data_IF_961023560625
#
_entry.id   IF_961023560625
#
_cell.length_a   1.000
_cell.length_b   1.000
_cell.length_c   1.000
_cell.angle_alpha   90.00
_cell.angle_beta   90.00
_cell.angle_gamma   90.00
#
_symmetry.space_group_name_H-M   'P 1'
#
loop_
_entity.id
_entity.type
_entity.pdbx_description
1 polymer ?
#
# COMPACT_ATOMS: atom_id res chain seq x y z
N UNK A 1 21.67 53.65 -49.81
CA UNK A 1 20.14 52.97 -49.47
C UNK A 1 19.37 54.26 -49.02
N UNK A 2 18.79 54.79 -49.67
CA UNK A 2 17.92 56.03 -49.29
C UNK A 2 16.97 55.41 -48.30
N UNK A 3 17.11 56.17 -47.14
CA UNK A 3 16.16 55.42 -45.70
C UNK A 3 15.20 56.37 -46.02
N UNK A 4 13.88 56.03 -46.14
CA UNK A 4 12.18 56.69 -46.47
C UNK A 4 12.06 57.69 -45.43
N UNK A 5 11.22 58.94 -45.64
CA UNK A 5 11.56 59.60 -44.24
C UNK A 5 10.03 59.53 -43.46
N UNK A 6 9.84 58.39 -43.23
CA UNK A 6 8.57 57.99 -42.56
C UNK A 6 9.45 57.47 -41.29
N UNK A 7 10.83 57.60 -40.68
CA UNK A 7 11.21 57.48 -39.63
C UNK A 7 11.61 57.85 -38.76
N UNK A 8 10.19 59.15 -38.22
CA UNK A 8 10.67 59.54 -37.40
C UNK A 8 8.75 59.25 -36.32
N UNK A 9 8.89 58.28 -36.38
CA UNK A 9 7.50 57.92 -35.34
C UNK A 9 8.16 57.12 -33.53
N UNK A 10 7.70 57.06 -32.72
CA UNK A 10 8.09 56.26 -31.75
C UNK A 10 7.89 55.50 -31.45
N UNK A 11 8.48 54.02 -31.57
CA UNK A 11 8.46 52.45 -32.02
C UNK A 11 8.77 52.12 -30.44
N UNK A 12 7.58 51.66 -30.15
CA UNK A 12 7.57 51.03 -28.36
C UNK A 12 7.72 49.73 -28.52
N UNK A 13 8.97 49.61 -28.21
CA UNK A 13 9.57 47.55 -28.21
C UNK A 13 8.99 47.53 -27.16
N UNK A 14 7.92 46.93 -26.31
CA UNK A 14 7.87 45.60 -25.29
C UNK A 14 8.61 43.90 -25.49
N UNK A 15 9.11 43.42 -23.92
CA UNK A 15 9.58 42.63 -24.71
C UNK A 15 8.26 41.31 -24.14
N UNK A 16 7.81 40.24 -24.21
CA UNK A 16 6.96 38.84 -23.84
C UNK A 16 6.23 39.36 -22.12
N UNK A 17 7.64 39.27 -21.07
CA UNK A 17 7.32 39.54 -20.25
C UNK A 17 6.90 40.61 -19.94
N UNK A 18 7.02 41.99 -20.32
CA UNK A 18 6.71 42.96 -20.25
C UNK A 18 5.32 43.42 -20.93
N UNK A 19 4.61 42.56 -21.79
CA UNK A 19 3.70 42.52 -22.60
C UNK A 19 2.49 41.84 -21.68
N UNK A 20 2.85 40.93 -20.64
CA UNK A 20 1.83 39.95 -19.74
C UNK A 20 1.72 40.82 -18.78
N UNK A 21 2.62 41.79 -18.14
CA UNK A 21 1.78 42.69 -17.67
C UNK A 21 1.00 43.87 -17.99
N UNK A 22 1.08 43.78 -19.18
CA UNK A 22 -0.26 45.02 -19.68
C UNK A 22 -1.47 44.27 -19.95
N UNK A 23 -1.82 43.47 -20.36
CA UNK A 23 -2.52 42.33 -21.09
C UNK A 23 -3.67 42.54 -19.94
N UNK A 24 -3.52 43.01 -18.42
CA UNK A 24 -4.32 43.11 -18.03
C UNK A 24 -5.14 44.53 -17.84
N UNK A 25 -4.86 45.48 -18.34
CA UNK A 25 -5.33 46.62 -18.72
C UNK A 25 -5.63 46.74 -19.75
N UNK A 26 -5.51 45.66 -21.17
CA UNK A 26 -5.95 46.42 -22.69
C UNK A 26 -7.35 45.56 -22.74
N UNK A 27 -8.31 45.98 -23.30
CA UNK A 27 -9.88 45.35 -22.94
C UNK A 27 -10.28 45.37 -25.02
N UNK A 28 -8.94 44.72 -25.95
CA UNK A 28 -9.23 44.80 -26.95
C UNK A 28 -9.37 42.67 -27.62
N UNK A 29 -9.55 42.68 -28.74
CA UNK A 29 -9.93 40.95 -29.02
C UNK A 29 -8.37 40.31 -29.24
N UNK A 30 -7.61 41.07 -29.53
CA UNK A 30 -6.38 40.76 -29.47
C UNK A 30 -5.71 40.22 -28.13
N UNK A 31 -5.94 41.07 -27.37
CA UNK A 31 -4.93 40.94 -26.13
C UNK A 31 -6.08 39.78 -25.20
N UNK A 32 -7.17 39.69 -25.63
CA UNK A 32 -7.60 38.28 -25.04
C UNK A 32 -7.70 36.68 -25.67
N UNK A 33 -7.28 37.60 -26.87
CA UNK A 33 -6.94 35.84 -27.59
C UNK A 33 -5.51 35.41 -27.27
N UNK A 34 -4.73 36.27 -26.89
CA UNK A 34 -3.16 35.78 -26.21
C UNK A 34 -2.77 35.96 -25.13
N UNK A 35 -3.75 36.32 -24.26
CA UNK A 35 -4.00 35.99 -22.59
C UNK A 35 -4.72 34.75 -22.63
N UNK A 36 -5.83 34.51 -23.73
CA UNK A 36 -6.38 32.61 -23.44
C UNK A 36 -4.91 31.37 -23.95
N UNK A 37 -4.14 32.09 -25.32
CA UNK A 37 -3.10 31.07 -25.33
C UNK A 37 -2.04 31.38 -24.26
N UNK A 38 -1.72 31.71 -23.64
CA UNK A 38 -0.87 31.94 -22.65
C UNK A 38 -1.09 30.75 -21.42
N UNK A 39 -2.50 31.33 -21.28
CA UNK A 39 -3.18 30.72 -20.14
C UNK A 39 -3.21 29.14 -20.28
N UNK A 40 -3.73 28.62 -21.44
CA UNK A 40 -4.04 27.28 -21.74
C UNK A 40 -2.44 26.75 -22.15
N UNK A 41 -1.31 27.54 -22.82
CA UNK A 41 0.08 27.07 -22.50
C UNK A 41 0.32 26.67 -21.32
N UNK A 42 0.32 27.87 -20.04
CA UNK A 42 0.71 27.49 -18.62
C UNK A 42 0.05 25.94 -18.27
N UNK A 43 -1.48 25.40 -18.34
CA UNK A 43 -1.85 25.00 -17.44
C UNK A 43 -2.11 24.00 -18.54
N UNK A 44 -1.31 23.47 -19.57
CA UNK A 44 -0.87 22.35 -20.53
C UNK A 44 0.51 21.93 -20.14
N UNK A 45 1.15 22.71 -19.77
CA UNK A 45 2.62 22.13 -19.20
C UNK A 45 2.33 21.81 -17.80
N UNK A 46 1.11 22.20 -17.05
CA UNK A 46 1.06 21.71 -15.73
C UNK A 46 -0.21 20.07 -16.09
N UNK A 47 -0.23 19.36 -16.96
CA UNK A 47 -0.47 18.04 -17.32
C UNK A 47 1.12 17.43 -16.98
N UNK A 48 1.03 16.11 -16.00
CA UNK A 48 2.17 15.37 -16.10
C UNK A 48 2.58 14.94 -17.33
N UNK A 49 3.47 15.24 -17.88
CA UNK A 49 4.08 14.71 -18.99
C UNK A 49 4.55 13.27 -19.01
N UNK A 50 3.90 12.29 -19.79
CA UNK A 50 4.12 11.15 -19.66
C UNK A 50 5.51 10.56 -19.30
N UNK A 51 5.64 9.96 -18.42
CA UNK A 51 7.15 9.41 -18.24
C UNK A 51 7.55 9.14 -19.48
N UNK A 52 9.22 9.29 -19.80
CA UNK A 52 9.66 8.63 -20.70
C UNK A 52 9.59 7.33 -20.62
N UNK A 53 9.45 6.10 -21.30
CA UNK A 53 9.35 5.07 -21.51
C UNK A 53 10.80 4.14 -20.51
N UNK A 54 11.72 5.00 -20.95
CA UNK A 54 12.78 4.98 -20.39
C UNK A 54 13.42 5.20 -18.99
N UNK A 55 12.45 5.79 -18.36
CA UNK A 55 12.67 6.28 -17.10
C UNK A 55 11.63 5.38 -16.12
N UNK A 56 10.61 5.19 -16.83
CA UNK A 56 9.72 4.26 -15.87
C UNK A 56 10.50 2.39 -15.85
N UNK A 57 11.07 2.59 -16.76
CA UNK A 57 11.78 1.13 -16.85
C UNK A 57 13.12 0.99 -15.92
N UNK A 58 13.88 2.17 -15.80
CA UNK A 58 15.26 2.47 -14.86
C UNK A 58 14.39 2.28 -13.40
N UNK A 59 13.46 3.02 -12.99
CA UNK A 59 12.95 3.47 -11.80
C UNK A 59 12.57 1.69 -11.67
N UNK A 60 11.59 1.07 -12.56
CA UNK A 60 11.08 -0.40 -12.00
C UNK A 60 12.60 -1.04 -11.90
N UNK A 61 13.25 -1.20 -12.72
CA UNK A 61 14.69 -2.26 -12.46
C UNK A 61 15.39 -1.75 -11.01
N UNK A 62 15.79 -0.71 -10.75
CA UNK A 62 16.25 -0.25 -9.52
C UNK A 62 15.23 -0.40 -8.05
N UNK A 63 13.97 -0.29 -8.12
CA UNK A 63 13.09 -0.96 -7.43
C UNK A 63 12.87 -2.33 -6.98
N UNK A 64 13.02 -2.56 -7.71
CA UNK A 64 12.91 -4.62 -7.93
C UNK A 64 14.23 -4.96 -7.14
N UNK A 65 15.72 -4.02 -7.67
CA UNK A 65 16.50 -5.24 -6.78
C UNK A 65 16.50 -4.31 -6.17
N UNK A 66 16.30 -2.99 -5.13
CA UNK A 66 16.06 -2.25 -3.83
C UNK A 66 15.21 -3.35 -3.11
N UNK A 67 13.91 -4.20 -3.65
CA UNK A 67 13.44 -4.78 -2.50
C UNK A 67 13.65 -6.31 -2.67
N UNK A 68 14.67 -6.62 -4.02
CA UNK A 68 15.05 -8.40 -3.53
C UNK A 68 16.35 -8.04 -2.39
N UNK A 69 16.71 -6.81 -2.61
CA UNK A 69 18.13 -6.49 -0.67
C UNK A 69 17.15 -6.38 0.07
N UNK A 70 16.27 -5.82 -0.07
CA UNK A 70 15.37 -6.14 1.26
C UNK A 70 14.21 -7.16 1.95
N UNK A 71 14.74 -8.41 0.79
CA UNK A 71 13.81 -9.37 1.22
C UNK A 71 12.56 -9.46 0.55
N UNK A 72 12.14 -8.24 0.07
CA UNK A 72 11.05 -8.27 -0.69
C UNK A 72 10.40 -9.10 -1.42
N UNK A 73 9.85 -10.30 -2.02
CA UNK A 73 9.84 -10.67 -3.04
C UNK A 73 8.50 -12.06 -3.50
N UNK A 74 7.99 -12.23 -4.70
CA UNK A 74 7.22 -13.05 -5.22
C UNK A 74 5.87 -11.69 -4.96
N UNK A 75 4.49 -12.28 -4.82
CA UNK A 75 3.50 -11.14 -5.07
C UNK A 75 3.64 -10.22 -4.17
N UNK A 76 4.67 -9.80 -3.20
CA UNK A 76 4.85 -8.33 -2.70
C UNK A 76 5.50 -7.79 -3.12
N UNK A 77 6.37 -8.16 -4.00
CA UNK A 77 7.59 -7.19 -4.71
C UNK A 77 6.45 -6.68 -5.94
N UNK A 78 6.03 -7.66 -6.34
CA UNK A 78 4.99 -7.46 -7.77
C UNK A 78 3.52 -6.28 -7.10
N UNK A 79 3.02 -5.98 -6.37
CA UNK A 79 2.25 -5.22 -5.46
C UNK A 79 2.60 -3.90 -5.23
N UNK A 80 3.98 -3.99 -4.75
CA UNK A 80 4.66 -3.19 -4.26
C UNK A 80 5.50 -2.30 -5.37
N UNK A 81 6.07 -2.72 -6.49
CA UNK A 81 6.58 -2.42 -7.43
C UNK A 81 5.40 -1.40 -8.35
N UNK A 82 4.39 -2.28 -8.04
CA UNK A 82 2.85 -1.51 -9.20
C UNK A 82 2.84 -0.31 -8.04
N UNK A 83 2.65 -0.15 -6.74
CA UNK A 83 2.61 0.74 -6.11
C UNK A 83 2.94 2.06 -6.31
N UNK A 84 4.29 1.30 -6.39
CA UNK A 84 5.48 2.50 -6.58
C UNK A 84 5.52 3.27 -7.93
N UNK A 85 4.88 2.38 -9.04
CA UNK A 85 4.76 3.00 -10.65
C UNK A 85 3.71 3.94 -10.42
N UNK A 86 2.59 3.34 -9.85
CA UNK A 86 1.41 4.26 -9.80
C UNK A 86 1.99 5.95 -9.00
N UNK A 87 2.34 5.56 -7.88
CA UNK A 87 2.92 6.82 -7.23
C UNK A 87 3.43 7.85 -7.93
N UNK A 88 4.57 7.08 -7.90
CA UNK A 88 5.88 8.26 -9.21
C UNK A 88 5.01 8.24 -10.62
N UNK A 89 4.98 8.11 -11.28
CA UNK A 89 4.18 7.92 -12.61
C UNK A 89 2.69 7.82 -13.21
N UNK A 90 1.67 7.65 -11.84
CA UNK A 90 -0.06 7.32 -12.40
C UNK A 90 0.22 6.12 -12.95
N UNK A 91 1.01 5.54 -13.41
CA UNK A 91 0.75 3.76 -14.19
C UNK A 91 0.38 2.74 -13.05
N UNK A 92 -0.41 2.06 -12.99
CA UNK A 92 -0.94 0.90 -12.52
C UNK A 92 -0.84 -0.03 -13.63
N UNK A 93 0.47 -0.45 -13.71
CA UNK A 93 0.76 -1.75 -14.86
C UNK A 93 -0.58 -3.00 -14.87
N UNK A 94 -0.70 -3.71 -13.42
CA UNK A 94 -1.75 -4.64 -13.03
C UNK A 94 -2.59 -4.47 -13.73
N UNK A 95 -3.71 -3.37 -13.41
CA UNK A 95 -5.06 -2.69 -14.25
C UNK A 95 -4.66 -2.58 -15.64
N UNK A 96 -3.94 -2.23 -16.27
CA UNK A 96 -3.43 -1.88 -17.71
C UNK A 96 -3.05 -3.13 -18.45
N UNK A 97 -2.90 -4.39 -17.66
CA UNK A 97 -2.93 -5.28 -18.22
C UNK A 97 -4.05 -6.57 -17.44
N UNK A 98 -5.17 -6.14 -17.29
CA UNK A 98 -6.25 -6.72 -16.60
C UNK A 98 -5.94 -7.69 -15.31
N UNK A 99 -4.62 -7.69 -14.66
CA UNK A 99 -4.20 -8.53 -13.96
C UNK A 99 -5.03 -8.10 -12.46
N UNK A 100 -6.09 -8.70 -12.05
CA UNK A 100 -6.98 -8.27 -10.88
C UNK A 100 -6.71 -8.80 -9.39
N UNK A 101 -5.46 -9.87 -9.44
CA UNK A 101 -5.08 -10.31 -8.15
C UNK A 101 -3.81 -11.75 -8.73
N UNK A 102 -2.95 -11.51 -7.95
CA UNK A 102 -1.91 -12.36 -8.17
C UNK A 102 -2.04 -13.82 -6.94
N UNK A 103 -1.68 -15.40 -7.71
CA UNK A 103 -1.98 -16.42 -7.51
C UNK A 103 -0.87 -16.58 -5.95
N UNK A 104 -1.73 -16.27 -4.89
CA UNK A 104 -1.09 -16.89 -3.50
C UNK A 104 -0.14 -17.71 -3.28
N UNK A 105 0.73 -18.05 -2.98
CA UNK A 105 1.81 -19.14 -2.72
C UNK A 105 1.15 -19.87 -1.50
N UNK A 106 0.09 -19.54 -0.42
CA UNK A 106 -0.20 -20.37 0.38
C UNK A 106 -1.82 -20.03 0.12
N UNK A 107 -2.24 -20.85 -0.15
CA UNK A 107 -3.56 -20.95 -0.88
C UNK A 107 -4.67 -20.92 0.15
N UNK A 108 -4.50 -20.96 1.70
CA UNK A 108 -5.20 -20.94 2.96
C UNK A 108 -5.57 -19.46 3.58
N UNK A 109 -6.44 -19.00 4.06
CA UNK A 109 -6.91 -18.00 4.35
C UNK A 109 -6.21 -17.62 5.81
N UNK A 110 -5.70 -16.38 5.79
CA UNK A 110 -4.58 -16.24 7.23
C UNK A 110 -6.02 -15.43 7.94
N UNK A 111 -5.88 -16.25 9.90
CA UNK A 111 -7.14 -15.30 9.91
C UNK A 111 -6.43 -15.00 11.58
N UNK A 112 -7.23 -13.98 12.27
CA UNK A 112 -6.74 -13.81 13.75
C UNK A 112 -7.51 -14.18 14.35
N UNK A 113 -7.58 -14.32 15.82
CA UNK A 113 -7.96 -15.50 16.96
C UNK A 113 -9.71 -14.49 16.58
N UNK A 114 -10.09 -13.16 16.46
CA UNK A 114 -11.41 -12.84 16.36
C UNK A 114 -11.89 -13.35 15.14
N UNK A 115 -11.15 -13.76 14.27
CA UNK A 115 -11.84 -14.50 13.04
C UNK A 115 -12.29 -15.74 13.22
N UNK A 116 -11.24 -16.78 14.01
CA UNK A 116 -11.37 -17.63 14.42
C UNK A 116 -12.39 -17.98 15.53
N UNK A 117 -12.82 -16.87 16.21
CA UNK A 117 -13.93 -17.17 17.03
C UNK A 117 -15.58 -16.64 16.95
N UNK A 118 -15.10 -15.37 15.77
CA UNK A 118 -16.65 -15.17 14.79
C UNK A 118 -17.14 -16.52 14.38
N UNK A 119 -16.27 -17.21 13.28
CA UNK A 119 -16.54 -18.52 12.94
C UNK A 119 -17.07 -19.65 13.93
N UNK A 120 -16.48 -19.61 14.80
CA UNK A 120 -16.96 -20.69 16.01
C UNK A 120 -18.05 -20.43 16.82
N UNK A 121 -18.33 -18.68 16.36
CA UNK A 121 -19.94 -18.36 17.46
C UNK A 121 -19.19 -18.29 19.02
N UNK A 122 -18.02 -18.89 18.91
CA UNK A 122 -17.49 -18.36 20.57
C UNK A 122 -16.81 -16.87 20.64
N UNK A 123 -16.60 -16.69 21.95
CA UNK A 123 -15.84 -15.61 22.47
C UNK A 123 -14.48 -15.53 21.97
N UNK A 124 -13.75 -14.75 21.28
CA UNK A 124 -12.08 -14.40 21.26
C UNK A 124 -11.64 -14.70 22.34
N UNK A 125 -11.44 -14.69 23.63
CA UNK A 125 -10.99 -14.97 24.71
C UNK A 125 -11.13 -16.45 25.19
N UNK A 126 -11.68 -17.08 24.55
CA UNK A 126 -12.01 -18.60 24.52
C UNK A 126 -10.97 -19.15 23.72
N UNK A 127 -10.62 -18.29 22.76
CA UNK A 127 -9.84 -19.06 21.37
C UNK A 127 -8.07 -19.62 21.88
N UNK A 128 -8.11 -18.70 22.57
CA UNK A 128 -6.26 -18.83 22.73
C UNK A 128 -6.34 -20.25 23.99
N UNK A 129 -6.70 -19.73 24.90
CA UNK A 129 -6.25 -21.41 26.19
C UNK A 129 -6.70 -22.49 24.92
N UNK A 130 -7.62 -22.82 24.17
CA UNK A 130 -8.05 -24.08 23.48
C UNK A 130 -6.47 -24.11 22.76
N UNK A 131 -6.15 -23.23 21.62
CA UNK A 131 -5.05 -23.54 20.86
C UNK A 131 -3.82 -23.77 21.94
N UNK A 132 -3.81 -23.38 23.34
CA UNK A 132 -2.71 -23.85 24.12
C UNK A 132 -3.06 -25.01 24.80
N UNK A 133 -4.31 -25.61 24.50
CA UNK A 133 -4.30 -27.13 25.48
C UNK A 133 -4.07 -27.80 24.34
N UNK A 134 -4.40 -27.36 23.01
CA UNK A 134 -4.49 -28.46 21.60
C UNK A 134 -2.55 -28.29 21.38
N UNK A 135 -2.08 -27.19 22.15
CA UNK A 135 -0.18 -27.52 21.87
C UNK A 135 0.09 -26.80 20.51
N UNK A 136 -0.88 -26.21 20.23
CA UNK A 136 -0.43 -25.12 19.18
C UNK A 136 0.25 -23.99 19.52
N UNK A 137 0.58 -23.46 20.85
CA UNK A 137 0.85 -22.38 21.01
C UNK A 137 1.37 -22.44 22.56
N UNK A 138 2.65 -21.83 23.21
CA UNK A 138 2.44 -21.26 24.45
C UNK A 138 2.23 -19.88 25.06
N UNK A 139 1.22 -20.01 26.22
CA UNK A 139 1.31 -18.78 27.23
C UNK A 139 2.56 -18.60 27.81
N UNK A 140 3.17 -17.64 27.74
CA UNK A 140 4.37 -17.18 27.91
C UNK A 140 4.52 -15.53 28.46
N UNK A 141 5.13 -14.83 29.86
CA UNK A 141 5.07 -13.98 30.33
C UNK A 141 6.40 -13.23 30.16
N UNK A 142 6.67 -11.88 29.81
CA UNK A 142 7.51 -11.37 29.79
C UNK A 142 7.90 -10.41 31.17
N UNK A 143 9.19 -10.02 31.19
CA UNK A 143 9.91 -9.24 32.40
C UNK A 143 9.11 -7.79 32.97
N UNK A 144 8.12 -7.83 32.00
CA UNK A 144 6.98 -6.75 32.55
C UNK A 144 5.69 -7.84 33.44
N UNK A 145 5.78 -8.27 33.28
CA UNK A 145 4.52 -9.60 33.89
C UNK A 145 3.23 -9.67 32.57
N UNK A 146 3.53 -9.32 30.95
CA UNK A 146 2.79 -8.85 29.85
C UNK A 146 2.68 -10.16 29.25
N UNK A 147 1.82 -10.84 29.08
CA UNK A 147 1.14 -12.52 28.26
C UNK A 147 1.63 -12.04 26.67
N UNK A 148 2.33 -12.80 26.14
CA UNK A 148 2.15 -13.14 24.56
C UNK A 148 2.56 -14.79 24.32
N UNK A 149 2.13 -14.58 23.26
CA UNK A 149 1.93 -16.03 22.71
C UNK A 149 2.77 -16.57 22.03
N UNK A 150 3.56 -18.16 21.65
CA UNK A 150 4.57 -18.54 20.90
C UNK A 150 3.99 -19.53 20.16
N UNK A 151 4.27 -19.74 18.91
CA UNK A 151 3.96 -21.27 18.23
C UNK A 151 4.74 -22.22 18.89
N UNK A 152 3.77 -23.42 18.76
CA UNK A 152 5.00 -24.76 18.77
C UNK A 152 4.94 -24.90 17.72
N UNK A 153 5.83 -26.24 17.54
CA UNK A 153 6.34 -26.72 16.38
C UNK A 153 5.30 -27.30 15.50
N UNK A 154 4.26 -27.93 16.11
CA UNK A 154 2.79 -27.84 15.93
C UNK A 154 2.09 -27.18 15.37
N UNK A 155 1.76 -25.84 15.95
CA UNK A 155 1.20 -23.89 15.73
C UNK A 155 2.48 -23.86 14.64
N UNK A 156 3.06 -23.66 14.10
CA UNK A 156 3.85 -23.42 13.35
C UNK A 156 3.32 -24.51 11.24
N UNK A 157 2.79 -25.58 11.71
CA UNK A 157 2.19 -26.12 10.20
C UNK A 157 1.26 -25.41 10.26
N UNK A 158 -0.03 -24.91 11.57
CA UNK A 158 -0.93 -23.81 11.38
C UNK A 158 -1.24 -22.68 11.17
N UNK A 159 0.12 -21.91 11.54
CA UNK A 159 -0.01 -20.18 11.90
C UNK A 159 1.43 -20.02 11.42
N UNK A 160 1.26 -18.81 11.53
CA UNK A 160 2.54 -17.50 10.81
C UNK A 160 3.08 -16.77 11.73
N UNK A 161 3.96 -16.03 12.20
CA UNK A 161 4.85 -14.77 12.40
C UNK A 161 4.45 -13.83 11.47
N UNK A 162 3.91 -12.89 11.64
CA UNK A 162 4.31 -11.41 10.78
C UNK A 162 4.47 -10.60 11.72
N UNK A 163 5.93 -9.86 11.39
CA UNK A 163 6.02 -8.73 11.96
C UNK A 163 5.80 -7.73 11.27
N UNK A 164 5.26 -6.70 12.34
CA UNK A 164 4.27 -5.75 11.92
C UNK A 164 5.26 -4.49 11.77
N UNK A 165 5.04 -3.52 10.85
CA UNK A 165 5.60 -1.83 11.13
C UNK A 165 5.30 -0.73 12.23
N UNK A 166 3.87 -1.77 12.81
CA UNK A 166 3.80 -0.82 14.43
C UNK A 166 4.53 -1.31 15.17
N UNK A 167 5.09 -0.11 16.21
CA UNK A 167 5.72 -0.48 17.57
C UNK A 167 4.64 -0.33 18.36
N UNK A 168 4.94 -1.01 19.41
CA UNK A 168 4.61 -0.59 20.95
C UNK A 168 5.22 0.54 21.38
N UNK A 169 3.76 1.25 21.51
CA UNK A 169 3.66 2.97 22.18
C UNK A 169 4.72 3.15 23.28
N UNK A 170 5.38 2.13 24.05
CA UNK A 170 6.24 2.34 25.13
C UNK A 170 7.57 1.83 25.08
N UNK A 171 7.99 0.78 24.16
CA UNK A 171 9.11 -0.32 24.36
C UNK A 171 9.94 0.56 22.55
N UNK A 172 9.16 0.59 21.83
CA UNK A 172 9.67 0.72 20.14
C UNK A 172 9.78 -0.19 19.57
N UNK A 173 9.39 -1.51 20.10
CA UNK A 173 9.43 -3.00 19.75
C UNK A 173 8.48 -3.30 18.50
N UNK A 174 9.04 -3.85 17.37
CA UNK A 174 8.18 -4.19 16.66
C UNK A 174 7.16 -4.93 16.84
N UNK A 175 5.84 -5.22 16.98
CA UNK A 175 4.94 -5.69 17.16
C UNK A 175 4.82 -7.22 16.29
N UNK A 176 5.40 -8.18 16.75
CA UNK A 176 4.99 -9.83 16.26
C UNK A 176 3.64 -10.04 16.20
N UNK A 177 2.64 -10.55 15.12
CA UNK A 177 1.61 -11.05 14.65
C UNK A 177 0.94 -12.47 14.54
N UNK A 178 0.66 -13.19 15.41
CA UNK A 178 0.52 -14.54 14.68
C UNK A 178 -0.87 -14.38 14.44
N UNK A 179 -0.74 -15.60 12.93
CA UNK A 179 -2.09 -15.23 11.87
C UNK A 179 -2.36 -16.94 11.83
N UNK A 180 -3.23 -17.43 12.22
CA UNK A 180 -3.92 -19.20 11.32
C UNK A 180 -4.45 -19.54 10.75
N UNK A 181 -4.02 -20.97 10.17
CA UNK A 181 -5.06 -20.75 8.69
C UNK A 181 -5.99 -21.37 9.10
N UNK A 182 -7.01 -22.04 8.09
CA UNK A 182 -8.37 -22.42 8.60
C UNK A 182 -8.42 -24.03 8.80
N UNK A 183 -6.62 -24.74 8.62
CA UNK A 183 -6.69 -25.99 9.50
C UNK A 183 -7.02 -25.87 11.36
N UNK A 184 -6.80 -24.49 11.53
CA UNK A 184 -6.28 -24.36 13.29
C UNK A 184 -8.03 -24.27 13.71
N UNK A 185 -8.73 -24.41 12.78
CA UNK A 185 -9.92 -23.51 13.17
C UNK A 185 -10.66 -25.28 13.78
N UNK A 186 -10.19 -26.16 12.52
CA UNK A 186 -10.79 -27.48 12.46
C UNK A 186 -10.19 -28.12 14.37
N UNK A 187 -9.04 -27.99 14.13
CA UNK A 187 -8.16 -28.22 15.68
C UNK A 187 -9.67 -27.44 16.63
N UNK A 188 -9.75 -26.29 17.00
CA UNK A 188 -10.19 -25.57 18.03
C UNK A 188 -11.87 -26.21 18.22
N UNK A 189 -12.52 -26.25 16.79
CA UNK A 189 -13.64 -26.86 16.46
C UNK A 189 -14.00 -28.22 17.44
N UNK A 190 -13.00 -29.14 17.09
CA UNK A 190 -12.63 -30.75 17.33
C UNK A 190 -12.75 -30.56 18.60
N UNK A 191 -12.07 -29.36 19.34
CA UNK A 191 -11.90 -29.56 20.85
C UNK A 191 -13.19 -29.46 21.85
N UNK A 192 -13.98 -27.91 20.96
CA UNK A 192 -15.07 -27.80 21.83
C UNK A 192 -16.46 -28.88 21.56
N UNK A 193 -16.51 -29.50 20.31
CA UNK A 193 -17.21 -31.29 20.10
C UNK A 193 -16.94 -31.84 21.57
N UNK A 194 -15.43 -32.70 21.78
CA UNK A 194 -15.00 -33.40 22.43
C UNK A 194 -15.53 -32.87 24.18
N UNK A 195 -15.48 -31.64 24.20
CA UNK A 195 -15.74 -31.08 25.48
C UNK A 195 -17.39 -31.18 25.89
N UNK A 196 -18.24 -31.19 24.53
CA UNK A 196 -19.77 -31.19 25.06
C UNK A 196 -19.75 -32.53 25.31
N UNK A 197 -19.40 -33.42 24.68
CA UNK A 197 -19.57 -35.09 24.97
C UNK A 197 -19.23 -35.70 26.17
N UNK A 198 -18.01 -35.10 27.26
CA UNK A 198 -17.71 -35.28 28.28
C UNK A 198 -18.59 -34.77 28.98
N UNK A 199 -19.21 -33.74 28.92
CA UNK A 199 -20.00 -32.83 29.93
C UNK A 199 -21.70 -33.55 29.53
N UNK A 200 -22.25 -34.42 28.53
CA UNK A 200 -23.09 -35.07 28.54
C UNK A 200 -22.92 -36.65 29.10
N UNK A 201 -21.94 -36.89 28.90
CA UNK A 201 -21.34 -38.63 29.69
C UNK A 201 -21.62 -38.61 31.38
N UNK A 202 -21.69 -37.60 32.03
CA UNK A 202 -21.32 -37.33 32.99
C UNK A 202 -22.82 -37.24 33.88
N UNK A 203 -23.91 -36.66 33.47
CA UNK A 203 -25.18 -36.48 33.43
C UNK A 203 -26.13 -37.88 33.96
#
# INVERSE_FOLDING_TARGET
MDISPMVTEAITLITETGYLMLVKSFTDDLAWQVQRELVNKYFATSQPATPPQAQMLEYARVNRELMQIFGIESNMQVLALNNAMQKEFGVNLLDTWGVNGLKAELQEQTLTVSDIAKRLGIKPRQVNPILTKRGLQTANRDHKDSLYYELTNLGKEHGIYLDTGKKHKTDGTPVRQIKWYDSAIDLVKTHLEADFVLTEGAA
#
